data_IF_012016776016
#
_entry.id   IF_012016776016
#
_cell.length_a   1.000
_cell.length_b   1.000
_cell.length_c   1.000
_cell.angle_alpha   90.00
_cell.angle_beta   90.00
_cell.angle_gamma   90.00
#
_symmetry.space_group_name_H-M   'P 1'
#
loop_
_entity.id
_entity.type
_entity.pdbx_description
1 polymer ?
#
# COMPACT_ATOMS: atom_id res chain seq x y z
N UNK A 1 -23.07 -9.50 -44.53
CA UNK A 1 -21.37 -9.10 -43.98
C UNK A 1 -21.34 -8.47 -42.62
N UNK A 2 -22.46 -7.23 -42.38
CA UNK A 2 -22.48 -6.76 -41.09
C UNK A 2 -22.63 -7.42 -40.16
N UNK A 3 -23.44 -8.16 -40.08
CA UNK A 3 -23.73 -9.52 -38.85
C UNK A 3 -22.90 -9.91 -38.26
N UNK A 4 -22.24 -10.54 -38.93
CA UNK A 4 -20.74 -11.35 -38.51
C UNK A 4 -20.21 -10.42 -37.90
N UNK A 5 -19.66 -8.96 -38.23
CA UNK A 5 -19.18 -8.02 -37.42
C UNK A 5 -19.40 -7.86 -35.97
N UNK A 6 -20.63 -7.76 -35.39
CA UNK A 6 -20.74 -7.77 -34.25
C UNK A 6 -20.84 -8.91 -33.17
N UNK A 7 -20.79 -10.47 -33.72
CA UNK A 7 -20.79 -11.35 -33.06
C UNK A 7 -19.69 -11.63 -32.31
N UNK A 8 -18.34 -10.80 -32.24
CA UNK A 8 -17.27 -11.04 -31.41
C UNK A 8 -17.42 -10.02 -30.11
N UNK A 9 -18.21 -8.94 -30.36
CA UNK A 9 -18.15 -7.75 -29.25
C UNK A 9 -19.78 -8.14 -28.37
N UNK A 10 -20.61 -8.92 -28.84
CA UNK A 10 -21.54 -9.62 -28.41
C UNK A 10 -21.41 -10.34 -27.02
N UNK A 11 -20.26 -11.44 -27.83
CA UNK A 11 -19.98 -12.52 -26.69
C UNK A 11 -18.84 -12.05 -25.61
N UNK A 12 -18.21 -11.21 -26.27
CA UNK A 12 -17.13 -9.69 -25.13
C UNK A 12 -18.26 -9.05 -24.08
N UNK A 13 -19.23 -8.51 -24.24
CA UNK A 13 -20.08 -7.79 -23.76
C UNK A 13 -21.03 -8.97 -22.91
N UNK A 14 -21.49 -10.23 -23.34
CA UNK A 14 -21.97 -11.09 -22.45
C UNK A 14 -20.89 -11.17 -21.04
N UNK A 15 -19.95 -11.86 -21.35
CA UNK A 15 -18.74 -12.32 -20.98
C UNK A 15 -18.23 -10.94 -19.26
N UNK A 16 -17.88 -10.27 -19.81
CA UNK A 16 -17.78 -9.06 -18.85
C UNK A 16 -19.01 -8.23 -18.20
N UNK A 17 -20.65 -8.33 -18.98
CA UNK A 17 -21.52 -8.40 -17.93
C UNK A 17 -21.91 -9.24 -17.07
N UNK A 18 -21.62 -10.64 -17.28
CA UNK A 18 -22.00 -11.61 -16.37
C UNK A 18 -20.21 -11.76 -15.00
N UNK A 19 -19.86 -11.27 -15.54
CA UNK A 19 -18.71 -10.84 -14.35
C UNK A 19 -19.31 -10.20 -13.47
N UNK A 20 -19.24 -9.10 -14.18
CA UNK A 20 -19.52 -7.63 -13.41
C UNK A 20 -20.78 -7.82 -12.38
N UNK A 21 -21.96 -8.56 -12.81
CA UNK A 21 -22.89 -9.36 -12.25
C UNK A 21 -22.34 -10.11 -11.13
N UNK A 22 -21.93 -10.99 -11.52
CA UNK A 22 -21.04 -11.77 -10.21
C UNK A 22 -20.49 -10.62 -9.20
N UNK A 23 -19.55 -10.02 -9.61
CA UNK A 23 -18.99 -8.74 -8.46
C UNK A 23 -20.29 -8.56 -7.41
N UNK A 24 -21.06 -7.78 -8.26
CA UNK A 24 -22.09 -7.63 -7.73
C UNK A 24 -23.23 -8.24 -6.64
N UNK A 25 -23.06 -9.79 -7.18
CA UNK A 25 -23.83 -10.53 -6.23
C UNK A 25 -23.13 -11.01 -5.44
N UNK A 26 -21.53 -11.00 -4.94
CA UNK A 26 -20.90 -11.87 -4.20
C UNK A 26 -20.18 -10.45 -3.44
N UNK A 27 -20.32 -9.37 -3.86
CA UNK A 27 -19.53 -8.11 -2.83
C UNK A 27 -20.15 -8.30 -1.37
N UNK A 28 -19.37 -8.23 -0.41
CA UNK A 28 -19.24 -8.01 0.46
C UNK A 28 -19.25 -6.81 1.58
N UNK A 29 -20.18 -5.77 2.15
CA UNK A 29 -20.43 -4.27 2.28
C UNK A 29 -20.10 -4.50 4.21
N UNK A 30 -18.73 -3.94 4.23
CA UNK A 30 -18.25 -3.75 5.60
C UNK A 30 -18.58 -2.34 6.12
N UNK A 31 -19.46 -2.78 7.39
CA UNK A 31 -19.23 -1.72 7.99
C UNK A 31 -18.19 -1.17 9.00
N UNK A 32 -17.24 0.16 8.76
CA UNK A 32 -16.04 0.21 9.49
C UNK A 32 -17.06 1.20 10.73
N UNK A 33 -16.28 0.92 11.53
CA UNK A 33 -16.54 1.78 13.19
C UNK A 33 -14.71 1.79 13.99
N UNK A 34 -14.06 2.73 13.30
CA UNK A 34 -13.15 3.38 14.05
C UNK A 34 -13.50 4.86 14.86
N UNK A 35 -12.06 5.06 15.54
CA UNK A 35 -12.61 6.00 16.68
C UNK A 35 -12.78 7.01 15.87
N UNK A 36 -12.23 7.94 14.77
CA UNK A 36 -12.26 8.72 13.51
C UNK A 36 -13.56 8.81 12.47
N UNK A 37 -13.34 7.22 12.01
CA UNK A 37 -14.19 7.47 11.25
C UNK A 37 -15.04 6.32 10.98
N UNK A 38 -16.45 6.76 10.51
CA UNK A 38 -17.44 5.52 10.20
C UNK A 38 -18.03 5.16 8.66
N UNK A 39 -17.80 4.66 8.23
CA UNK A 39 -18.51 4.31 7.13
C UNK A 39 -18.57 3.40 6.25
N UNK A 40 -18.98 2.56 5.37
CA UNK A 40 -19.28 1.36 4.34
C UNK A 40 -18.33 1.63 3.42
N UNK A 41 -18.16 0.15 3.42
CA UNK A 41 -17.12 0.02 2.40
C UNK A 41 -16.81 -1.65 2.13
N UNK A 42 -15.74 -2.14 0.64
CA UNK A 42 -15.95 -3.45 0.55
C UNK A 42 -14.38 -3.99 0.87
N UNK A 43 -14.07 -3.16 1.37
CA UNK A 43 -12.85 -3.05 2.07
C UNK A 43 -13.02 -4.27 3.48
N UNK A 44 -12.31 -5.18 3.57
CA UNK A 44 -12.31 -5.99 4.87
C UNK A 44 -11.63 -4.98 6.13
N UNK A 45 -12.18 -4.26 7.24
CA UNK A 45 -11.95 -3.70 8.13
C UNK A 45 -10.56 -4.20 9.76
N UNK A 46 -10.68 -5.56 8.84
CA UNK A 46 -9.61 -6.72 10.57
C UNK A 46 -8.07 -6.00 9.98
N UNK A 47 -7.32 -6.22 8.43
CA UNK A 47 -6.61 -5.80 8.82
C UNK A 47 -5.88 -4.50 8.98
N UNK A 48 -6.69 -3.42 9.18
CA UNK A 48 -6.73 -2.04 9.67
C UNK A 48 -7.27 -2.44 11.35
N UNK A 49 -7.84 -2.43 11.65
CA UNK A 49 -7.99 -2.77 13.22
C UNK A 49 -7.17 -3.33 13.71
N UNK A 50 -6.23 -4.52 13.13
CA UNK A 50 -5.02 -5.15 13.67
C UNK A 50 -3.69 -3.84 13.65
N UNK A 51 -3.58 -2.94 12.64
CA UNK A 51 -2.64 -2.19 12.43
C UNK A 51 -2.82 -0.56 13.72
N UNK A 52 -3.90 -0.29 13.88
CA UNK A 52 -4.92 0.41 14.56
C UNK A 52 -4.35 0.52 16.00
N UNK A 53 -4.64 -1.28 16.21
CA UNK A 53 -4.38 -1.38 17.72
C UNK A 53 -2.81 -1.68 17.83
N UNK A 54 -1.76 -2.24 17.20
CA UNK A 54 -0.46 -2.15 17.16
C UNK A 54 0.09 -0.64 17.13
N UNK A 55 -0.63 0.49 16.45
CA UNK A 55 0.28 1.62 16.82
C UNK A 55 -0.34 2.05 18.12
N UNK A 56 -1.38 1.76 18.81
CA UNK A 56 -2.24 2.57 19.96
C UNK A 56 -1.48 1.31 21.09
N UNK A 57 -0.75 0.11 20.73
CA UNK A 57 0.27 0.03 21.77
C UNK A 57 1.88 0.38 21.99
N UNK A 58 2.48 0.42 20.54
CA UNK A 58 3.48 1.27 20.66
C UNK A 58 3.55 2.65 21.12
N UNK A 59 2.84 3.67 20.59
CA UNK A 59 2.79 4.74 20.65
C UNK A 59 1.26 5.26 21.30
N UNK A 60 1.89 6.02 22.57
CA UNK A 60 0.85 6.72 23.28
C UNK A 60 0.66 8.03 23.17
N UNK A 61 1.71 8.22 22.53
CA UNK A 61 1.61 9.79 21.93
C UNK A 61 0.74 10.56 20.71
N UNK A 62 0.96 11.39 20.24
CA UNK A 62 0.30 11.73 19.26
C UNK A 62 0.69 12.04 17.89
N UNK A 63 2.18 11.78 17.47
CA UNK A 63 3.02 11.54 16.53
C UNK A 63 3.25 10.30 16.26
N UNK A 64 3.51 9.68 15.11
CA UNK A 64 3.96 8.26 14.74
C UNK A 64 4.98 8.53 13.67
N UNK A 65 5.73 7.80 13.41
CA UNK A 65 6.83 7.41 11.94
C UNK A 65 6.55 6.16 11.60
N UNK A 66 6.36 6.41 10.11
CA UNK A 66 6.14 5.15 9.46
C UNK A 66 6.67 5.17 8.14
N UNK A 67 6.78 4.23 7.42
CA UNK A 67 7.25 3.99 6.10
C UNK A 67 6.57 2.52 5.59
N UNK A 68 5.37 3.24 5.13
CA UNK A 68 3.93 2.60 4.67
C UNK A 68 3.41 2.78 3.23
N UNK A 69 2.63 1.93 2.82
CA UNK A 69 1.95 2.96 1.75
C UNK A 69 0.59 3.46 2.21
N UNK A 70 0.29 2.93 3.48
CA UNK A 70 -1.15 3.41 4.08
C UNK A 70 -0.85 4.09 5.35
N UNK A 71 0.34 5.17 4.95
CA UNK A 71 1.04 6.49 5.76
C UNK A 71 -0.07 7.63 5.64
N UNK A 72 -0.87 7.37 4.70
CA UNK A 72 -1.78 8.63 4.39
C UNK A 72 -3.29 8.20 5.46
N UNK A 73 -3.67 6.87 5.74
CA UNK A 73 -4.80 6.47 6.26
C UNK A 73 -4.47 5.90 7.91
N UNK A 74 -3.67 5.29 7.91
CA UNK A 74 -3.37 4.03 9.09
C UNK A 74 -3.47 5.43 10.65
N UNK A 75 -2.50 6.72 10.35
CA UNK A 75 -2.27 7.69 10.79
C UNK A 75 -3.92 8.35 11.49
N UNK A 76 -4.72 8.44 10.72
CA UNK A 76 -6.17 9.11 10.51
C UNK A 76 -6.79 8.33 11.43
N UNK A 77 -7.08 6.92 11.24
CA UNK A 77 -7.31 5.84 11.75
C UNK A 77 -7.23 5.90 12.86
N UNK A 78 -5.90 5.99 13.31
CA UNK A 78 -5.38 5.47 14.49
C UNK A 78 -5.44 6.96 15.75
N UNK A 79 -5.73 7.92 15.19
CA UNK A 79 -6.10 9.36 16.08
C UNK A 79 -4.66 9.83 16.10
N UNK A 80 -3.29 9.90 14.71
CA UNK A 80 -2.27 10.08 14.86
C UNK A 80 -2.20 10.92 13.72
N UNK A 81 -0.90 11.87 13.67
CA UNK A 81 -0.04 12.42 12.84
C UNK A 81 1.41 12.28 12.15
N UNK A 82 1.89 12.19 10.72
CA UNK A 82 2.90 11.71 10.64
C UNK A 82 4.26 12.61 10.94
N UNK A 83 5.10 12.19 11.77
CA UNK A 83 5.94 12.64 11.94
C UNK A 83 7.29 13.20 10.78
N UNK A 84 6.85 12.36 9.91
CA UNK A 84 7.74 12.58 8.40
C UNK A 84 6.79 13.95 7.86
N UNK A 85 7.70 13.98 6.58
CA UNK A 85 7.31 15.17 6.31
C UNK A 85 6.56 15.26 5.19
N UNK A 86 6.08 13.93 4.81
CA UNK A 86 5.12 13.73 3.81
C UNK A 86 3.96 12.92 3.81
N UNK A 87 3.05 12.95 3.43
CA UNK A 87 1.57 11.89 4.05
C UNK A 87 1.23 11.34 3.04
N UNK A 88 2.37 10.43 1.81
CA UNK A 88 2.25 9.45 0.80
C UNK A 88 4.50 9.33 0.63
N UNK A 89 5.15 9.04 1.68
CA UNK A 89 6.25 8.30 1.15
C UNK A 89 6.44 7.98 0.16
N UNK A 90 5.50 6.92 -0.57
CA UNK A 90 6.35 6.22 -1.34
C UNK A 90 6.10 6.72 -2.54
N UNK A 91 4.86 7.78 -3.17
CA UNK A 91 5.10 8.81 -3.89
C UNK A 91 5.54 10.07 -3.74
N UNK A 92 6.33 10.63 -2.61
CA UNK A 92 7.15 11.71 -2.38
C UNK A 92 8.20 11.72 -2.88
N UNK A 93 8.98 10.36 -2.58
CA UNK A 93 10.29 10.14 -2.81
C UNK A 93 10.48 10.26 -4.44
N UNK A 94 11.04 11.27 -5.24
CA UNK A 94 10.68 12.01 -6.32
C UNK A 94 12.00 11.27 -6.80
N UNK A 95 13.38 11.98 -5.80
CA UNK A 95 15.15 12.47 -6.03
C UNK A 95 15.11 11.64 -4.70
N UNK A 96 16.91 11.88 -4.93
CA UNK A 96 17.81 11.65 -3.73
C UNK A 96 17.45 12.65 -2.71
N UNK A 97 16.91 14.19 -3.65
CA UNK A 97 16.87 15.15 -1.67
C UNK A 97 15.80 14.55 -0.79
N UNK A 98 14.48 14.38 -1.51
CA UNK A 98 13.50 13.63 -0.32
C UNK A 98 13.69 12.44 0.00
N UNK A 99 14.39 11.16 -0.35
CA UNK A 99 15.26 10.50 0.27
C UNK A 99 16.04 10.83 1.56
N UNK A 100 16.89 11.85 1.31
CA UNK A 100 17.95 12.15 2.10
C UNK A 100 17.14 13.09 3.45
N UNK A 101 16.36 14.02 2.61
CA UNK A 101 15.51 14.60 3.86
C UNK A 101 15.02 13.62 5.48
N UNK A 102 13.99 12.73 4.38
CA UNK A 102 13.38 11.56 5.36
C UNK A 102 14.23 10.63 6.35
N UNK A 103 15.17 10.35 5.76
CA UNK A 103 16.55 10.08 6.44
C UNK A 103 17.29 10.55 7.42
N UNK A 104 17.69 11.93 7.38
CA UNK A 104 17.71 12.64 7.97
C UNK A 104 16.97 12.91 9.15
N UNK A 105 15.90 13.21 9.22
CA UNK A 105 14.90 13.01 9.93
C UNK A 105 14.90 12.22 10.97
N UNK A 106 14.78 11.02 11.11
CA UNK A 106 14.96 9.91 11.22
C UNK A 106 16.18 9.67 12.00
N UNK A 107 17.23 9.92 11.69
CA UNK A 107 18.28 9.94 12.30
C UNK A 107 18.45 10.71 13.57
N UNK A 108 18.09 12.43 12.99
CA UNK A 108 18.13 13.14 14.19
C UNK A 108 16.92 12.96 14.87
N UNK A 109 15.49 12.75 15.22
CA UNK A 109 14.90 12.66 15.95
C UNK A 109 14.81 11.21 16.60
N UNK A 110 15.39 10.19 16.24
CA UNK A 110 15.80 8.87 16.57
C UNK A 110 14.40 8.44 17.34
N UNK A 111 13.80 7.77 17.17
CA UNK A 111 12.07 7.71 17.52
C UNK A 111 12.82 6.43 17.63
N UNK A 112 11.68 6.11 18.81
CA UNK A 112 11.68 4.63 19.66
C UNK A 112 10.93 3.89 18.66
N UNK A 113 10.25 3.98 18.62
CA UNK A 113 9.37 3.12 17.36
C UNK A 113 8.99 3.69 15.89
N UNK A 114 9.36 2.74 15.07
CA UNK A 114 8.76 3.15 13.76
C UNK A 114 8.14 2.11 13.37
N UNK A 115 7.01 2.23 12.09
CA UNK A 115 5.66 1.25 11.87
C UNK A 115 6.26 1.67 10.25
N UNK A 116 6.51 0.47 9.60
CA UNK A 116 6.77 0.05 8.17
C UNK A 116 6.02 -0.99 7.59
N UNK A 117 5.74 -1.28 6.73
CA UNK A 117 5.15 -2.45 5.54
C UNK A 117 5.48 -3.67 6.19
N UNK A 118 4.88 -4.47 6.32
CA UNK A 118 4.93 -6.27 6.71
C UNK A 118 5.73 -6.23 5.43
N UNK A 119 5.69 -6.20 4.43
CA UNK A 119 6.31 -6.70 2.95
C UNK A 119 7.46 -5.90 2.64
N UNK A 120 7.71 -4.72 3.68
CA UNK A 120 8.88 -3.60 3.11
C UNK A 120 10.01 -4.48 2.61
N UNK A 121 10.37 -5.42 2.83
CA UNK A 121 11.17 -6.45 2.34
C UNK A 121 10.71 -7.24 1.29
N UNK A 122 9.92 -7.45 1.40
CA UNK A 122 9.55 -8.47 -0.08
C UNK A 122 9.94 -8.19 -1.54
N UNK A 123 10.13 -9.00 -2.26
CA UNK A 123 10.46 -8.65 -3.92
C UNK A 123 9.09 -8.72 -4.70
N UNK A 124 8.69 -7.38 -5.06
CA UNK A 124 7.73 -7.28 -5.90
C UNK A 124 7.83 -7.08 -7.23
N UNK A 125 9.32 -7.43 -7.75
CA UNK A 125 9.74 -7.57 -9.30
C UNK A 125 8.53 -8.58 -9.96
N UNK A 126 8.36 -9.66 -9.16
CA UNK A 126 7.01 -10.71 -9.80
C UNK A 126 5.73 -10.13 -9.80
N UNK A 127 5.54 -9.20 -9.29
CA UNK A 127 3.95 -8.67 -9.38
C UNK A 127 3.95 -7.47 -10.91
N UNK A 128 5.34 -7.02 -11.42
CA UNK A 128 5.28 -6.99 -12.95
C UNK A 128 4.45 -7.79 -14.14
N UNK A 129 3.72 -6.86 -14.67
CA UNK A 129 2.60 -8.25 -15.82
C UNK A 129 3.47 -8.75 -16.81
N UNK A 130 3.41 -9.71 -17.02
CA UNK A 130 4.45 -10.05 -18.39
C UNK A 130 3.61 -9.39 -19.38
N UNK A 131 4.69 -8.78 -20.28
CA UNK A 131 3.97 -8.39 -22.03
C UNK A 131 3.65 -9.17 -22.62
N UNK A 132 4.01 -10.55 -22.27
CA UNK A 132 3.79 -11.39 -23.39
C UNK A 132 2.46 -12.51 -22.44
N UNK A 133 1.97 -11.75 -21.30
CA UNK A 133 0.67 -12.80 -21.06
C UNK A 133 -0.04 -12.70 -22.11
N UNK A 134 -1.06 -13.70 -22.35
CA UNK A 134 -2.28 -13.68 -23.18
C UNK A 134 -3.33 -12.65 -22.82
N UNK A 135 -3.70 -12.18 -21.46
CA UNK A 135 -4.99 -11.77 -21.09
C UNK A 135 -4.46 -10.00 -21.41
N UNK A 136 -2.97 -9.50 -21.27
CA UNK A 136 -2.31 -8.86 -21.11
C UNK A 136 -2.61 -7.75 -22.95
N UNK A 137 -2.42 -9.16 -23.85
CA UNK A 137 -2.48 -8.93 -25.45
C UNK A 137 -3.63 -8.94 -25.68
N UNK A 138 -4.46 -9.67 -25.10
CA UNK A 138 -6.13 -9.54 -25.43
C UNK A 138 -6.63 -7.59 -25.23
N UNK A 139 -6.03 -7.15 -24.24
CA UNK A 139 -6.81 -6.02 -24.24
C UNK A 139 -6.34 -4.89 -25.26
N UNK A 140 -5.25 -5.34 -26.30
CA UNK A 140 -4.87 -4.50 -27.16
C UNK A 140 -3.62 -3.56 -26.96
N UNK A 141 -3.10 -2.97 -28.08
CA UNK A 141 -1.68 -2.42 -27.79
C UNK A 141 -1.53 -1.09 -26.76
N UNK A 142 -3.02 -0.62 -26.55
CA UNK A 142 -3.22 0.55 -25.78
C UNK A 142 -3.09 0.37 -23.92
N UNK A 143 -2.90 -0.79 -23.54
CA UNK A 143 -2.86 -1.89 -22.19
C UNK A 143 -1.63 -1.03 -21.73
N UNK A 144 -1.94 -0.08 -20.58
CA UNK A 144 -0.85 0.52 -19.89
C UNK A 144 -0.04 -0.94 -18.72
N UNK A 145 -1.15 -1.91 -18.45
CA UNK A 145 -0.86 -2.94 -17.80
C UNK A 145 0.57 -3.14 -17.32
N UNK A 146 1.71 -3.36 -18.38
CA UNK A 146 3.77 -3.60 -17.68
C UNK A 146 3.64 -2.36 -17.20
N UNK A 147 3.59 -0.82 -17.81
CA UNK A 147 3.91 0.54 -17.58
C UNK A 147 3.59 1.02 -16.03
N UNK A 148 2.02 0.34 -15.62
CA UNK A 148 2.06 0.50 -14.80
C UNK A 148 1.93 -0.21 -13.27
N UNK A 149 1.93 -1.53 -13.70
CA UNK A 149 2.64 -2.54 -12.65
C UNK A 149 4.34 -2.25 -12.06
N UNK A 150 5.12 -1.85 -13.29
CA UNK A 150 6.18 -1.49 -13.45
C UNK A 150 6.58 -0.32 -12.38
N UNK A 151 5.89 0.52 -12.66
CA UNK A 151 5.92 2.10 -11.74
C UNK A 151 5.37 2.00 -10.38
N UNK A 152 4.00 0.82 -10.00
CA UNK A 152 3.92 0.54 -8.84
C UNK A 152 5.09 0.02 -7.96
N UNK A 153 6.01 -0.90 -8.48
CA UNK A 153 6.69 -2.07 -8.16
C UNK A 153 8.16 -0.73 -7.72
N UNK A 154 8.28 0.26 -8.70
CA UNK A 154 9.47 1.39 -8.40
C UNK A 154 9.20 2.26 -7.19
N UNK A 155 7.63 2.58 -6.83
CA UNK A 155 7.00 3.68 -5.75
C UNK A 155 7.65 2.23 -4.67
N UNK A 156 7.20 0.85 -4.50
CA UNK A 156 7.39 0.40 -3.80
C UNK A 156 8.84 -0.04 -3.30
N UNK A 157 9.86 0.01 -4.57
CA UNK A 157 10.93 0.20 -3.86
C UNK A 157 12.10 1.38 -3.17
N UNK A 158 10.93 2.33 -3.26
CA UNK A 158 11.17 3.56 -2.48
C UNK A 158 11.18 3.18 -0.74
N UNK A 159 10.25 2.87 -0.87
CA UNK A 159 10.09 2.42 0.46
C UNK A 159 10.84 1.47 1.09
N UNK A 160 11.26 0.65 0.50
CA UNK A 160 12.10 -0.40 0.68
C UNK A 160 13.79 0.12 0.65
N UNK A 161 14.08 1.26 -0.15
CA UNK A 161 15.06 1.74 -0.35
C UNK A 161 15.49 2.58 1.22
N UNK A 162 14.04 3.39 1.29
CA UNK A 162 13.98 4.10 2.80
C UNK A 162 14.41 2.84 3.95
N UNK A 163 13.64 2.38 4.52
CA UNK A 163 14.13 1.01 5.38
C UNK A 163 15.37 0.55 5.34
N UNK A 164 16.08 0.35 4.54
CA UNK A 164 17.15 -0.26 4.25
C UNK A 164 18.44 0.38 4.70
N UNK A 165 17.98 2.19 4.27
CA UNK A 165 19.04 3.00 4.97
C UNK A 165 18.69 3.29 6.74
N UNK A 166 17.61 2.89 7.60
CA UNK A 166 17.48 2.90 8.91
C UNK A 166 17.47 1.48 9.47
N UNK A 167 17.63 0.18 8.65
CA UNK A 167 17.25 -1.26 9.13
C UNK A 167 18.19 -1.09 10.47
N UNK A 168 19.49 -1.03 10.17
CA UNK A 168 20.57 -1.51 11.30
C UNK A 168 20.50 -1.04 12.35
N UNK A 169 19.60 0.53 12.90
CA UNK A 169 19.68 1.41 14.19
C UNK A 169 18.71 0.58 14.50
N UNK A 170 17.47 -0.56 13.75
CA UNK A 170 16.10 -0.40 14.53
C UNK A 170 16.13 -2.71 14.58
N UNK A 171 15.49 -3.10 14.79
CA UNK A 171 15.14 -4.47 15.47
C UNK A 171 13.30 -4.83 15.29
N UNK A 172 13.00 -5.57 14.67
CA UNK A 172 11.55 -6.07 14.67
C UNK A 172 10.96 -6.50 15.90
N UNK A 173 9.89 -5.74 16.72
CA UNK A 173 9.61 -6.05 17.40
C UNK A 173 8.03 -6.78 17.64
N UNK A 174 7.09 -6.55 16.54
CA UNK A 174 6.02 -7.42 16.12
C UNK A 174 5.63 -7.12 14.76
N UNK A 175 4.61 -7.80 14.68
CA UNK A 175 4.14 -7.74 13.01
C UNK A 175 2.79 -7.79 12.88
N UNK A 176 2.30 -7.10 11.94
CA UNK A 176 0.54 -7.26 11.69
C UNK A 176 0.29 -7.81 10.17
N UNK A 177 -0.86 -7.35 10.27
CA UNK A 177 -1.27 -7.78 8.79
C UNK A 177 -0.86 -6.81 8.10
N UNK A 178 -0.72 -5.29 8.06
CA UNK A 178 -0.44 -4.13 7.43
C UNK A 178 0.83 -3.93 7.46
N UNK A 179 1.17 -3.31 8.79
CA UNK A 179 2.66 -3.17 9.05
C UNK A 179 2.89 -3.79 10.15
N UNK A 180 4.48 -4.00 10.43
CA UNK A 180 5.12 -4.49 11.69
C UNK A 180 6.27 -3.16 12.31
N UNK A 181 6.17 -3.59 13.38
CA UNK A 181 6.87 -2.37 14.32
C UNK A 181 8.00 -2.59 14.87
N UNK A 182 9.33 -1.52 14.29
CA UNK A 182 10.66 -1.80 14.88
C UNK A 182 10.95 -0.74 15.94
N UNK A 183 11.85 -1.35 17.11
CA UNK A 183 11.76 -0.66 18.04
C UNK A 183 13.44 -0.56 17.98
N UNK A 184 14.06 0.81 18.28
CA UNK A 184 15.43 1.43 17.95
C UNK A 184 16.49 0.77 19.09
N UNK A 185 17.25 0.17 18.57
CA UNK A 185 18.82 -0.14 18.91
C UNK A 185 19.25 0.35 20.14
N UNK A 186 18.97 0.01 21.32
CA UNK A 186 19.56 0.99 22.42
C UNK A 186 21.20 1.17 22.21
N UNK A 187 21.59 2.06 21.29
CA UNK A 187 23.32 2.46 21.44
C UNK A 187 23.73 3.75 21.26
#
# INVERSE_FOLDING_TARGET
VFFVMYLPSLFLYEKVSKQYQEIFVTHHVYDWHFSRASFLTTMDPAPFANAIQLIDHYNKGSSIYMISRYDNFLPFLSGKYLALPYSQLDLSIVTKKEFLNVINIIHMKKPKYIFVDTDVESNHFSDIMNPNDPLILMMGPKNPGYSLSAGRVLVLQNLKNVFNAIKNSYHKVAAGDLISVYERNNT
#
